data_IF_818715929553
#
_entry.id   IF_818715929553
#
_cell.length_a   1.000
_cell.length_b   1.000
_cell.length_c   1.000
_cell.angle_alpha   90.00
_cell.angle_beta   90.00
_cell.angle_gamma   90.00
#
_symmetry.space_group_name_H-M   'P 1'
#
loop_
_entity.id
_entity.type
_entity.pdbx_description
1 polymer ?
#
# COMPACT_ATOMS: atom_id res chain seq x y z
N UNK A 1 -2.79 -31.64 -41.30
CA UNK A 1 -3.59 -30.56 -41.22
C UNK A 1 -3.61 -30.66 -39.68
N UNK A 2 -2.65 -29.82 -38.71
CA UNK A 2 -2.96 -30.23 -37.40
C UNK A 2 -3.52 -28.56 -37.02
N UNK A 3 -4.77 -28.52 -36.49
CA UNK A 3 -5.72 -27.48 -35.60
C UNK A 3 -4.51 -26.58 -35.14
N UNK A 4 -5.01 -25.29 -35.53
CA UNK A 4 -3.66 -23.66 -35.30
C UNK A 4 -4.84 -24.09 -33.50
N UNK A 5 -3.53 -23.54 -33.18
CA UNK A 5 -4.27 -23.04 -31.44
C UNK A 5 -4.50 -21.83 -31.40
N UNK A 6 -6.12 -22.16 -31.37
CA UNK A 6 -6.72 -20.75 -30.81
C UNK A 6 -6.26 -19.53 -30.12
N UNK A 7 -6.29 -18.40 -30.96
CA UNK A 7 -5.84 -17.45 -30.26
C UNK A 7 -6.38 -16.61 -29.39
N UNK A 8 -4.97 -15.97 -28.36
CA UNK A 8 -4.44 -15.72 -26.80
C UNK A 8 -5.71 -15.25 -26.93
N UNK A 9 -6.72 -15.27 -25.68
CA UNK A 9 -7.72 -14.53 -25.62
C UNK A 9 -7.09 -13.45 -24.67
N UNK A 10 -7.01 -11.97 -25.97
CA UNK A 10 -6.89 -10.79 -25.34
C UNK A 10 -7.85 -10.41 -23.57
N UNK A 11 -6.52 -10.61 -22.62
CA UNK A 11 -7.21 -10.16 -21.19
C UNK A 11 -7.40 -8.87 -21.37
N UNK A 12 -8.37 -8.42 -21.41
CA UNK A 12 -9.01 -7.31 -21.90
C UNK A 12 -8.90 -6.33 -20.66
N UNK A 13 -7.51 -5.90 -20.91
CA UNK A 13 -6.77 -4.72 -19.42
C UNK A 13 -7.59 -3.88 -18.77
N UNK A 14 -8.27 -3.90 -17.70
CA UNK A 14 -9.46 -3.65 -16.74
C UNK A 14 -8.74 -1.95 -16.61
N UNK A 15 -9.76 -1.03 -16.61
CA UNK A 15 -9.06 0.47 -15.85
C UNK A 15 -9.40 0.04 -14.30
N UNK A 16 -8.17 0.48 -13.89
CA UNK A 16 -7.87 0.88 -12.31
C UNK A 16 -7.92 2.06 -11.75
N UNK A 17 -8.03 2.47 -10.51
CA UNK A 17 -7.66 3.80 -10.12
C UNK A 17 -6.56 3.45 -9.00
N UNK A 18 -5.31 4.36 -9.34
CA UNK A 18 -4.31 4.16 -9.31
C UNK A 18 -3.41 4.73 -8.21
N UNK A 19 -4.26 6.36 -8.23
CA UNK A 19 -4.08 7.25 -7.33
C UNK A 19 -5.46 7.57 -6.31
N UNK A 20 -5.21 8.17 -5.08
CA UNK A 20 -6.56 8.43 -4.25
C UNK A 20 -7.32 9.41 -4.97
N UNK A 21 -8.43 9.53 -4.55
CA UNK A 21 -9.22 10.84 -4.78
C UNK A 21 -8.90 11.93 -4.18
N UNK A 22 -8.98 12.87 -4.43
CA UNK A 22 -8.31 14.73 -4.31
C UNK A 22 -9.57 15.29 -4.61
N UNK A 23 -10.25 16.12 -3.64
CA UNK A 23 -10.89 17.18 -3.43
C UNK A 23 -10.88 18.30 -3.68
N UNK A 24 -10.82 18.91 -4.60
CA UNK A 24 -11.04 19.92 -5.49
C UNK A 24 -12.00 21.30 -4.91
N UNK A 25 -11.96 22.20 -4.41
CA UNK A 25 -13.01 23.63 -4.08
C UNK A 25 -13.15 24.48 -5.27
N UNK A 26 -14.30 24.68 -5.10
CA UNK A 26 -14.29 25.74 -6.41
C UNK A 26 -14.08 26.90 -6.07
N UNK A 27 -13.20 27.49 -7.13
CA UNK A 27 -12.62 28.13 -7.46
C UNK A 27 -13.04 29.75 -8.39
N UNK A 28 -13.53 30.66 -7.78
CA UNK A 28 -13.70 31.81 -8.75
C UNK A 28 -12.45 33.03 -9.21
N UNK A 29 -11.08 32.69 -9.28
CA UNK A 29 -10.12 33.41 -9.36
C UNK A 29 -9.01 32.72 -10.17
N UNK A 30 -7.99 33.53 -10.58
CA UNK A 30 -6.95 32.59 -11.38
C UNK A 30 -5.52 33.30 -11.07
N UNK A 31 -4.50 32.72 -10.95
CA UNK A 31 -4.09 30.73 -11.26
C UNK A 31 -4.45 30.25 -10.56
N UNK A 32 -4.83 28.81 -10.83
CA UNK A 32 -5.57 27.96 -9.85
C UNK A 32 -3.66 26.86 -9.65
N UNK A 33 -3.19 26.88 -8.28
CA UNK A 33 -2.57 25.97 -8.23
C UNK A 33 -2.79 24.49 -8.66
N UNK A 34 -1.52 24.42 -9.46
CA UNK A 34 -1.51 22.57 -9.40
C UNK A 34 -2.32 21.46 -8.83
N UNK A 35 -2.62 20.63 -8.79
CA UNK A 35 -2.80 19.38 -8.51
C UNK A 35 -2.07 18.50 -8.29
N UNK A 36 -1.23 17.84 -7.17
CA UNK A 36 -0.06 16.75 -7.71
C UNK A 36 -0.91 15.52 -7.09
N UNK A 37 -1.32 14.86 -7.87
CA UNK A 37 -1.97 13.45 -8.12
C UNK A 37 -0.86 12.06 -7.86
N UNK A 38 -0.36 11.62 -7.07
CA UNK A 38 0.51 10.63 -6.77
C UNK A 38 0.08 9.05 -6.94
N UNK A 39 0.67 8.63 -7.68
CA UNK A 39 0.18 7.64 -8.43
C UNK A 39 0.84 5.82 -8.26
N UNK A 40 0.65 4.62 -8.32
CA UNK A 40 1.54 3.53 -8.21
C UNK A 40 2.17 3.12 -8.84
N UNK A 41 1.79 3.33 -10.22
CA UNK A 41 1.92 2.70 -11.73
C UNK A 41 3.95 3.08 -12.11
N UNK A 42 4.49 2.01 -12.39
CA UNK A 42 5.67 2.31 -12.15
C UNK A 42 5.98 2.74 -14.17
N UNK A 43 6.62 3.69 -14.39
CA UNK A 43 7.03 4.53 -15.26
C UNK A 43 8.62 4.04 -16.10
N UNK A 44 9.39 3.45 -15.34
CA UNK A 44 10.30 2.65 -16.27
C UNK A 44 10.05 1.80 -17.60
N UNK A 45 11.51 2.14 -18.28
CA UNK A 45 11.35 1.22 -19.82
C UNK A 45 10.66 -0.11 -20.44
N UNK A 46 10.01 -0.35 -20.56
CA UNK A 46 8.90 -1.87 -20.94
C UNK A 46 7.58 -1.66 -20.28
N UNK A 47 7.03 -0.98 -19.10
CA UNK A 47 5.97 -0.19 -18.51
C UNK A 47 5.13 0.72 -19.12
N UNK A 48 3.72 0.49 -20.24
CA UNK A 48 2.83 0.71 -20.89
C UNK A 48 1.66 1.45 -20.58
N UNK A 49 1.69 1.68 -18.96
CA UNK A 49 0.66 1.84 -18.28
C UNK A 49 -0.10 3.60 -19.56
N UNK A 50 -1.25 2.98 -19.16
CA UNK A 50 -1.91 4.16 -20.01
C UNK A 50 -2.83 4.60 -19.20
N UNK A 51 -2.12 5.65 -18.57
CA UNK A 51 -3.22 6.75 -17.35
C UNK A 51 -4.06 7.98 -17.87
N UNK A 52 -5.63 8.29 -17.62
CA UNK A 52 -6.44 8.69 -17.71
C UNK A 52 -6.81 9.25 -16.13
N UNK A 53 -6.50 11.03 -16.19
CA UNK A 53 -7.02 11.57 -15.31
C UNK A 53 -8.64 11.87 -15.44
N UNK A 54 -9.31 11.59 -14.34
CA UNK A 54 -11.37 11.73 -14.14
C UNK A 54 -11.30 12.36 -13.02
N UNK A 55 -12.55 13.19 -12.89
CA UNK A 55 -12.82 13.93 -12.47
C UNK A 55 -14.40 13.56 -11.90
N UNK A 56 -15.30 13.73 -11.14
CA UNK A 56 -16.58 13.49 -10.64
C UNK A 56 -16.99 14.34 -9.53
N UNK A 57 -18.40 15.17 -9.81
CA UNK A 57 -19.07 15.72 -8.85
C UNK A 57 -19.01 15.24 -7.62
N UNK A 58 -18.98 15.45 -6.21
CA UNK A 58 -19.37 15.09 -5.18
C UNK A 58 -20.62 14.40 -5.01
N UNK A 59 -20.78 13.29 -4.67
CA UNK A 59 -21.93 12.52 -4.90
C UNK A 59 -22.65 13.71 -3.85
N UNK A 60 -24.09 14.70 -3.95
CA UNK A 60 -24.84 15.24 -3.17
C UNK A 60 -25.59 14.05 -2.10
N UNK A 61 -26.08 14.16 -1.28
CA UNK A 61 -26.71 13.19 -0.68
C UNK A 61 -27.90 12.74 -0.64
N UNK A 62 -28.65 12.72 -1.60
CA UNK A 62 -29.41 12.56 -2.39
C UNK A 62 -29.27 11.78 -3.56
N UNK A 63 -28.34 11.81 -4.12
CA UNK A 63 -27.46 11.12 -5.79
C UNK A 63 -26.80 9.47 -5.53
N UNK A 64 -27.28 8.66 -6.09
CA UNK A 64 -26.55 7.40 -6.21
C UNK A 64 -25.42 7.64 -7.53
N UNK A 65 -24.01 7.47 -6.76
CA UNK A 65 -23.18 7.08 -7.53
C UNK A 65 -22.27 8.44 -8.16
N UNK A 66 -22.10 9.31 -8.39
CA UNK A 66 -20.99 10.24 -9.54
C UNK A 66 -20.38 8.92 -10.70
N UNK A 67 -20.31 9.12 -11.85
CA UNK A 67 -19.70 8.65 -12.76
C UNK A 67 -18.57 9.56 -12.71
N UNK A 68 -17.16 8.50 -12.44
CA UNK A 68 -16.26 9.14 -13.26
C UNK A 68 -15.98 9.79 -15.02
N UNK A 69 -15.60 11.05 -15.04
CA UNK A 69 -15.88 10.92 -16.58
C UNK A 69 -14.43 11.73 -16.31
N UNK A 70 -13.93 12.04 -18.01
CA UNK A 70 -11.96 12.52 -18.43
C UNK A 70 -12.20 13.48 -18.09
N UNK A 71 -11.49 14.22 -17.23
CA UNK A 71 -11.06 15.61 -17.14
C UNK A 71 -11.13 17.07 -18.37
N UNK A 72 -10.33 16.35 -19.42
CA UNK A 72 -10.32 16.94 -20.57
C UNK A 72 -11.52 16.93 -20.99
N UNK A 73 -12.52 15.86 -21.41
CA UNK A 73 -13.88 16.27 -21.74
C UNK A 73 -14.96 16.88 -21.15
N UNK A 74 -14.48 17.76 -19.76
CA UNK A 74 -15.27 18.62 -18.94
C UNK A 74 -14.71 19.88 -19.06
N UNK A 75 -13.52 19.71 -19.16
CA UNK A 75 -12.53 20.87 -19.08
C UNK A 75 -11.54 20.53 -19.84
N UNK A 76 -11.89 21.25 -21.31
CA UNK A 76 -10.70 20.77 -22.42
C UNK A 76 -9.62 21.71 -22.50
N UNK A 77 -9.21 22.99 -21.40
CA UNK A 77 -8.79 23.57 -21.12
C UNK A 77 -7.61 23.18 -19.77
N UNK A 78 -7.87 22.35 -19.48
CA UNK A 78 -6.76 21.59 -18.12
C UNK A 78 -5.71 21.10 -18.66
N UNK A 79 -4.44 21.86 -18.26
CA UNK A 79 -3.54 21.12 -18.02
C UNK A 79 -3.02 20.04 -17.73
N UNK A 80 -2.38 19.00 -18.16
CA UNK A 80 -1.77 17.48 -17.53
C UNK A 80 -0.36 17.61 -17.83
N UNK A 81 0.33 17.70 -16.54
CA UNK A 81 1.83 17.51 -16.76
C UNK A 81 2.08 16.06 -16.43
N UNK A 82 2.32 15.22 -16.64
CA UNK A 82 2.78 13.24 -16.44
C UNK A 82 4.28 13.56 -15.95
N UNK A 83 4.82 13.92 -14.82
CA UNK A 83 5.93 13.08 -14.10
C UNK A 83 6.47 11.63 -14.10
N UNK A 84 7.66 11.83 -13.13
CA UNK A 84 7.89 9.73 -13.06
C UNK A 84 6.55 9.40 -11.82
N UNK A 85 6.32 9.96 -10.78
CA UNK A 85 5.60 9.46 -9.74
C UNK A 85 4.63 9.67 -9.41
N UNK A 86 4.03 11.12 -10.03
CA UNK A 86 3.18 12.14 -9.44
C UNK A 86 2.75 12.64 -10.99
N UNK A 87 0.84 13.33 -11.00
CA UNK A 87 0.45 13.93 -12.06
C UNK A 87 0.23 15.31 -11.92
N UNK A 88 0.48 16.29 -12.36
CA UNK A 88 0.39 17.76 -12.38
C UNK A 88 -0.86 17.79 -13.25
N UNK A 89 -2.18 18.71 -12.13
CA UNK A 89 -2.90 19.11 -12.61
C UNK A 89 -3.38 20.29 -12.79
N UNK A 90 -3.50 20.90 -13.91
CA UNK A 90 -3.84 22.68 -13.68
C UNK A 90 -5.74 22.87 -14.12
N UNK A 91 -6.68 23.21 -13.50
CA UNK A 91 -7.84 22.90 -13.75
C UNK A 91 -8.12 24.47 -14.15
N UNK A 92 -9.27 25.36 -14.90
CA UNK A 92 -9.04 25.85 -14.94
C UNK A 92 -10.62 26.81 -13.56
N UNK A 93 -10.99 28.09 -13.52
CA UNK A 93 -11.21 28.52 -12.63
C UNK A 93 -12.98 27.21 -12.29
N UNK A 94 -13.37 26.84 -11.25
CA UNK A 94 -14.61 25.57 -10.84
C UNK A 94 -15.68 26.12 -10.30
N UNK A 95 -16.84 26.08 -10.73
CA UNK A 95 -18.10 26.43 -10.21
C UNK A 95 -19.09 25.88 -9.32
N UNK A 96 -18.11 24.46 -9.26
CA UNK A 96 -18.82 23.51 -8.32
C UNK A 96 -17.49 22.96 -8.01
N UNK A 97 -17.21 22.48 -6.73
CA UNK A 97 -16.21 21.27 -6.19
C UNK A 97 -16.01 20.20 -6.76
N UNK A 98 -14.66 19.37 -7.24
CA UNK A 98 -15.29 18.19 -7.95
C UNK A 98 -14.13 17.19 -6.72
N UNK A 99 -14.30 15.78 -7.10
CA UNK A 99 -12.90 15.17 -6.69
C UNK A 99 -12.70 14.24 -8.48
N UNK A 100 -11.21 14.55 -7.98
CA UNK A 100 -10.42 14.01 -9.28
C UNK A 100 -9.08 12.87 -8.99
N UNK A 101 -9.38 11.86 -9.63
CA UNK A 101 -8.41 10.96 -9.62
C UNK A 101 -7.61 10.28 -10.98
N UNK A 102 -6.56 9.62 -10.89
CA UNK A 102 -5.67 8.78 -12.09
C UNK A 102 -6.33 7.48 -12.17
N UNK A 103 -6.72 7.03 -13.68
CA UNK A 103 -7.35 5.59 -13.90
C UNK A 103 -5.99 5.12 -14.82
N UNK A 104 -5.26 4.11 -14.50
CA UNK A 104 -4.27 3.14 -15.04
C UNK A 104 -4.78 2.27 -15.51
N UNK A 105 -4.45 2.47 -17.18
CA UNK A 105 -5.08 0.80 -17.89
C UNK A 105 -3.49 0.12 -18.45
N UNK A 106 -3.62 -0.85 -17.31
CA UNK A 106 -2.05 -1.86 -17.67
C UNK A 106 -1.88 -2.28 -19.19
N UNK A 107 -0.81 -2.30 -19.23
CA UNK A 107 -0.12 -3.32 -20.45
C UNK A 107 -0.09 -4.65 -19.74
N UNK A 108 0.19 -5.99 -20.50
CA UNK A 108 0.15 -6.87 -20.29
C UNK A 108 1.62 -7.43 -18.95
N UNK A 109 2.84 -6.50 -19.13
CA UNK A 109 4.05 -6.93 -18.48
C UNK A 109 4.11 -5.84 -17.14
N UNK A 110 3.22 -4.95 -17.25
CA UNK A 110 3.05 -3.71 -16.32
C UNK A 110 3.30 -4.02 -15.07
N UNK A 111 3.67 -3.15 -14.42
CA UNK A 111 3.98 -3.45 -12.97
C UNK A 111 3.58 -2.13 -12.19
N UNK A 112 2.83 -2.38 -10.77
CA UNK A 112 3.14 -1.34 -9.99
C UNK A 112 4.36 -0.93 -8.50
N UNK A 113 4.40 -0.07 -8.57
CA UNK A 113 4.74 0.52 -7.22
C UNK A 113 4.43 0.10 -6.16
N UNK A 114 4.83 -0.71 -4.92
CA UNK A 114 4.26 -1.39 -4.00
C UNK A 114 5.61 -0.79 -2.47
N UNK A 115 5.25 -0.89 -1.40
CA UNK A 115 6.06 -0.99 -0.60
C UNK A 115 5.68 -1.68 0.57
N UNK A 116 6.34 -2.73 1.34
CA UNK A 116 6.81 -3.21 2.55
C UNK A 116 6.62 -2.83 3.87
N UNK A 117 5.37 -2.27 4.32
CA UNK A 117 5.64 -1.71 5.45
C UNK A 117 5.30 -2.59 7.21
N UNK A 118 6.05 -2.78 7.71
CA UNK A 118 5.94 -3.35 9.26
C UNK A 118 5.41 -2.91 10.52
N UNK A 119 4.08 -3.61 11.02
CA UNK A 119 3.40 -2.93 12.24
C UNK A 119 3.47 -3.71 13.13
N UNK A 120 3.78 -3.20 14.35
CA UNK A 120 3.28 -4.31 15.92
C UNK A 120 3.26 -2.94 16.95
N UNK A 121 2.43 -3.78 17.93
CA UNK A 121 2.89 -2.81 19.77
C UNK A 121 4.14 -2.97 19.92
N UNK A 122 4.77 -2.14 20.52
CA UNK A 122 5.28 -2.24 21.73
C UNK A 122 5.44 -3.97 22.54
N UNK A 123 6.56 -4.20 22.41
CA UNK A 123 6.95 -6.07 22.63
C UNK A 123 7.02 -5.92 24.11
N UNK A 124 6.43 -6.64 24.85
CA UNK A 124 6.69 -6.89 26.31
C UNK A 124 7.36 -8.51 26.56
N UNK A 125 8.37 -8.36 27.87
CA UNK A 125 9.22 -9.16 28.06
C UNK A 125 8.60 -10.77 28.38
N UNK A 126 8.94 -11.90 28.00
CA UNK A 126 7.67 -12.90 28.44
C UNK A 126 6.63 -12.92 27.55
N UNK A 127 6.35 -12.20 26.59
CA UNK A 127 5.12 -12.51 25.78
C UNK A 127 5.19 -12.91 24.87
N UNK A 128 4.34 -13.56 23.75
CA UNK A 128 4.26 -13.40 22.61
C UNK A 128 4.59 -12.19 22.03
N UNK A 129 4.90 -11.60 20.45
CA UNK A 129 4.53 -10.93 19.87
C UNK A 129 4.13 -10.75 18.67
N UNK A 130 3.67 -10.01 18.23
CA UNK A 130 2.25 -10.14 16.28
C UNK A 130 2.86 -9.11 15.89
N UNK A 131 3.46 -9.09 14.91
CA UNK A 131 3.83 -8.13 13.98
C UNK A 131 2.77 -8.72 12.37
N UNK A 132 2.82 -7.35 12.28
CA UNK A 132 1.49 -7.24 10.57
C UNK A 132 2.61 -6.96 9.84
N UNK A 133 2.60 -7.36 8.14
CA UNK A 133 3.77 -6.63 7.19
C UNK A 133 2.15 -6.45 6.17
N UNK A 134 2.33 -5.98 5.87
CA UNK A 134 1.46 -5.09 4.21
C UNK A 134 2.21 -5.02 3.82
N UNK A 135 1.68 -4.87 1.95
CA UNK A 135 1.98 -4.74 1.21
C UNK A 135 0.90 -3.16 0.55
N UNK A 136 1.12 -2.00 0.62
CA UNK A 136 1.09 -0.59 0.36
C UNK A 136 1.34 -0.32 -0.83
N UNK A 137 0.32 0.47 -1.61
CA UNK A 137 0.50 1.35 -2.78
C UNK A 137 1.95 2.11 -2.70
N UNK A 138 2.89 2.64 -3.15
CA UNK A 138 3.66 3.43 -2.86
C UNK A 138 3.53 5.13 -3.04
N UNK A 139 2.75 5.68 -2.20
CA UNK A 139 2.35 6.98 -2.14
C UNK A 139 2.52 7.36 -0.69
N UNK A 140 1.92 8.35 0.02
CA UNK A 140 1.68 8.80 1.14
C UNK A 140 0.56 8.90 1.05
N UNK A 141 -0.34 8.62 0.39
CA UNK A 141 -2.20 8.91 1.03
C UNK A 141 -1.92 7.13 1.90
N UNK A 142 -1.63 6.17 0.69
CA UNK A 142 -1.65 4.73 0.99
C UNK A 142 -0.95 4.33 2.69
N UNK A 143 0.27 5.36 2.60
CA UNK A 143 0.83 5.26 3.81
C UNK A 143 0.73 5.48 4.63
N UNK A 144 -0.30 6.80 5.14
CA UNK A 144 -0.90 7.31 5.95
C UNK A 144 -2.40 6.91 6.72
N UNK A 145 -2.99 6.25 5.39
CA UNK A 145 -4.03 5.82 5.98
C UNK A 145 -3.93 4.19 6.94
N UNK A 146 -3.04 3.49 6.07
CA UNK A 146 -2.18 2.54 7.00
C UNK A 146 -2.00 2.94 8.68
N UNK A 147 -1.20 3.48 8.39
CA UNK A 147 -0.73 4.43 9.93
C UNK A 147 -1.60 4.63 10.62
N UNK A 148 -2.75 5.68 9.89
CA UNK A 148 -3.92 5.81 10.91
C UNK A 148 -4.25 4.68 11.62
N UNK A 149 -4.85 3.63 11.31
CA UNK A 149 -5.23 2.59 11.56
C UNK A 149 -4.60 1.63 12.08
N UNK A 150 -3.76 1.51 12.05
CA UNK A 150 -2.53 0.60 12.86
C UNK A 150 -2.46 1.35 14.34
N UNK A 151 -2.06 2.81 14.15
CA UNK A 151 -2.39 3.50 15.43
C UNK A 151 -3.55 3.82 16.42
N UNK A 152 -4.60 3.56 16.05
CA UNK A 152 -6.53 3.35 16.40
C UNK A 152 -5.79 2.03 16.98
N UNK A 153 -5.19 1.04 16.49
CA UNK A 153 -4.94 -0.18 17.16
C UNK A 153 -3.88 -0.42 18.20
N UNK A 154 -2.92 0.66 18.12
CA UNK A 154 -2.13 0.78 19.04
C UNK A 154 -0.82 -0.01 18.85
N UNK A 155 -0.88 0.00 17.84
CA UNK A 155 0.80 -0.07 16.95
C UNK A 155 1.66 0.55 16.47
N UNK A 156 2.51 0.61 16.21
CA UNK A 156 3.34 1.54 15.06
C UNK A 156 3.98 0.46 14.22
N UNK A 157 4.82 1.80 13.11
CA UNK A 157 5.85 1.13 12.62
C UNK A 157 7.14 0.59 12.55
N UNK A 158 7.32 -0.48 12.68
CA UNK A 158 8.72 -1.28 13.31
C UNK A 158 10.04 -0.96 12.12
N UNK A 159 9.88 -0.60 11.06
CA UNK A 159 11.18 -0.15 10.47
C UNK A 159 10.61 0.62 8.85
N UNK A 160 11.44 0.82 8.29
CA UNK A 160 11.76 1.75 7.15
C UNK A 160 10.80 0.69 6.60
N UNK A 161 10.82 1.62 5.18
CA UNK A 161 9.65 0.94 3.73
C UNK A 161 10.75 0.16 3.06
N UNK A 162 10.22 -0.63 2.37
CA UNK A 162 10.65 -1.43 1.13
C UNK A 162 10.18 -1.87 0.45
N UNK A 163 10.59 -1.19 -1.03
CA UNK A 163 10.22 -1.14 -2.32
C UNK A 163 10.18 -2.32 -2.71
N UNK A 164 8.56 -2.80 -3.40
CA UNK A 164 8.79 -4.07 -4.40
C UNK A 164 7.79 -4.01 -5.80
N UNK A 165 8.47 -4.03 -7.01
CA UNK A 165 7.40 -4.20 -8.03
C UNK A 165 6.57 -5.09 -7.84
N UNK A 166 5.36 -5.35 -8.36
CA UNK A 166 3.95 -5.96 -8.26
C UNK A 166 3.39 -6.00 -9.76
N UNK A 167 3.24 -7.35 -10.30
CA UNK A 167 2.75 -7.29 -11.89
C UNK A 167 1.52 -7.82 -11.56
N UNK A 168 0.06 -8.13 -12.25
CA UNK A 168 -0.65 -9.10 -12.57
C UNK A 168 -1.05 -10.49 -12.93
N UNK A 169 0.26 -11.25 -12.49
CA UNK A 169 0.73 -11.84 -12.33
C UNK A 169 -0.02 -13.59 -11.53
N UNK A 170 -0.01 -14.94 -11.92
CA UNK A 170 -0.69 -15.52 -11.06
C UNK A 170 1.30 -16.27 -10.38
N UNK A 171 2.01 -15.86 -10.13
CA UNK A 171 2.35 -15.72 -8.79
C UNK A 171 2.63 -15.05 -8.03
N UNK A 172 2.30 -16.13 -6.32
CA UNK A 172 1.84 -14.95 -5.36
C UNK A 172 3.60 -14.35 -5.23
N UNK A 173 3.23 -13.39 -4.39
CA UNK A 173 3.83 -12.58 -3.30
C UNK A 173 4.58 -13.29 -1.99
N UNK A 174 5.63 -13.55 -2.32
CA UNK A 174 6.53 -14.19 -0.91
C UNK A 174 7.10 -13.34 0.17
N UNK A 175 6.49 -13.68 1.31
CA UNK A 175 7.01 -12.72 2.11
C UNK A 175 8.16 -13.54 3.46
N UNK A 176 9.04 -13.32 3.33
CA UNK A 176 9.92 -14.38 4.43
C UNK A 176 10.44 -13.65 6.04
N UNK A 177 10.42 -14.31 6.53
CA UNK A 177 11.32 -13.68 7.91
C UNK A 177 12.66 -14.92 7.69
N UNK A 178 13.68 -13.88 8.04
CA UNK A 178 15.17 -14.44 7.72
C UNK A 178 16.15 -14.11 9.49
N UNK A 179 17.18 -14.56 9.07
CA UNK A 179 18.35 -14.29 10.43
C UNK A 179 17.64 -13.93 11.84
N UNK A 180 16.67 -14.89 12.10
CA UNK A 180 16.07 -15.10 13.74
C UNK A 180 17.32 -15.05 14.23
N UNK A 181 17.21 -14.14 15.48
CA UNK A 181 18.36 -14.34 16.48
C UNK A 181 17.88 -15.15 17.54
N UNK A 182 19.10 -16.13 18.18
CA UNK A 182 18.74 -17.62 18.89
C UNK A 182 18.03 -16.71 20.19
N UNK A 183 16.92 -17.17 20.77
CA UNK A 183 16.20 -16.95 21.72
C UNK A 183 14.93 -16.82 21.48
N UNK A 184 14.45 -16.21 19.97
CA UNK A 184 13.21 -16.54 19.40
C UNK A 184 12.29 -17.49 18.69
N UNK A 185 10.99 -17.33 18.44
CA UNK A 185 10.30 -18.93 17.82
C UNK A 185 9.54 -17.97 17.12
N UNK A 186 9.71 -18.46 15.63
CA UNK A 186 8.45 -17.68 14.94
C UNK A 186 7.03 -19.34 15.23
N UNK A 187 6.13 -18.42 15.42
CA UNK A 187 5.06 -20.09 15.45
C UNK A 187 3.99 -19.96 14.18
N UNK A 188 4.21 -21.34 13.41
CA UNK A 188 3.96 -22.08 12.31
C UNK A 188 4.89 -21.43 11.50
N UNK A 189 4.95 -20.86 9.86
CA UNK A 189 5.95 -20.96 8.98
C UNK A 189 6.47 -20.11 8.83
N UNK A 190 7.46 -19.57 8.92
CA UNK A 190 8.69 -18.28 8.37
C UNK A 190 8.28 -17.44 7.19
N UNK A 191 7.62 -18.45 6.15
CA UNK A 191 7.14 -17.89 4.69
C UNK A 191 5.94 -17.70 4.92
N UNK A 192 4.95 -16.46 4.32
CA UNK A 192 3.88 -16.24 4.18
C UNK A 192 3.65 -15.96 2.52
N UNK A 193 2.14 -15.79 2.27
CA UNK A 193 2.23 -15.55 0.84
C UNK A 193 0.72 -14.51 0.78
N UNK A 194 1.07 -13.70 -0.12
CA UNK A 194 0.30 -12.45 -0.47
C UNK A 194 -0.45 -12.53 -2.08
N UNK A 195 -1.53 -12.72 -2.14
CA UNK A 195 -1.84 -13.28 -3.61
C UNK A 195 -1.85 -11.83 -4.38
N UNK A 196 -1.09 -12.48 -5.64
CA UNK A 196 -0.52 -10.95 -6.02
C UNK A 196 -1.52 -10.17 -6.90
N UNK A 197 -2.46 -11.01 -7.49
CA UNK A 197 -4.30 -10.53 -8.03
C UNK A 197 -4.86 -9.47 -6.48
N UNK A 198 -4.64 -9.54 -5.50
CA UNK A 198 -4.69 -9.16 -4.70
C UNK A 198 -4.12 -7.74 -4.08
N UNK A 199 -3.21 -7.42 -4.23
CA UNK A 199 -1.83 -6.65 -4.38
C UNK A 199 -2.26 -5.61 -5.25
N UNK A 200 -2.37 -6.40 -6.32
CA UNK A 200 -2.67 -5.38 -7.65
C UNK A 200 -4.03 -4.71 -7.57
N UNK A 201 -5.20 -5.35 -7.55
CA UNK A 201 -6.68 -4.56 -7.01
C UNK A 201 -6.70 -3.69 -5.85
N UNK A 202 -6.05 -3.86 -5.01
CA UNK A 202 -5.88 -2.67 -3.70
C UNK A 202 -6.03 -1.05 -4.44
N UNK A 203 -6.83 -0.43 -4.29
CA UNK A 203 -6.60 0.94 -4.91
C UNK A 203 -5.81 1.93 -3.70
N UNK A 204 -5.47 2.81 -3.99
CA UNK A 204 -4.11 3.61 -3.30
C UNK A 204 -4.83 3.81 -1.61
N UNK A 205 -6.54 4.41 -1.52
CA UNK A 205 -7.05 5.20 -0.40
C UNK A 205 -7.54 4.20 0.10
N UNK A 206 -7.10 2.71 0.11
CA UNK A 206 -7.41 1.59 0.65
C UNK A 206 -7.18 1.56 2.32
N UNK A 207 -7.57 0.80 3.31
CA UNK A 207 -7.37 0.77 4.55
C UNK A 207 -6.67 -0.90 5.08
N UNK A 208 -7.58 -1.21 3.98
CA UNK A 208 -7.64 -2.85 3.69
C UNK A 208 -6.50 -3.77 3.02
N UNK A 209 -5.24 -3.04 2.84
CA UNK A 209 -4.70 -3.36 1.69
C UNK A 209 -3.92 -4.77 2.01
N UNK A 210 -3.27 -5.64 1.00
CA UNK A 210 -2.99 -6.97 1.81
C UNK A 210 -1.84 -7.11 2.97
N UNK A 211 -1.99 -7.92 3.53
CA UNK A 211 -1.26 -8.08 4.51
C UNK A 211 -1.13 -9.22 5.28
N UNK A 212 -0.20 -10.03 5.52
CA UNK A 212 0.21 -11.24 6.42
C UNK A 212 0.52 -10.71 7.91
N UNK A 213 0.45 -11.97 8.74
CA UNK A 213 1.00 -11.78 10.28
C UNK A 213 1.85 -12.60 10.43
N UNK A 214 2.76 -12.59 11.75
CA UNK A 214 3.77 -13.06 12.20
C UNK A 214 3.51 -13.63 13.28
N UNK A 215 3.57 -14.34 14.00
CA UNK A 215 3.48 -14.65 15.97
C UNK A 215 4.63 -14.80 16.56
N UNK A 216 5.73 -14.21 17.02
CA UNK A 216 6.98 -14.35 17.31
C UNK A 216 6.97 -14.40 18.87
N UNK A 217 7.42 -15.96 19.06
CA UNK A 217 7.49 -16.58 20.31
C UNK A 217 8.64 -15.98 21.04
N UNK A 218 8.83 -15.67 22.54
CA UNK A 218 9.87 -15.50 23.20
C UNK A 218 10.35 -16.42 24.16
N UNK A 219 11.63 -17.39 23.85
CA UNK A 219 11.87 -18.85 24.01
C UNK A 219 12.55 -18.53 25.32
N UNK A 220 13.79 -17.60 24.99
CA UNK A 220 14.86 -16.63 25.98
C UNK A 220 13.99 -15.70 26.63
N UNK A 221 13.35 -15.73 27.85
CA UNK A 221 13.29 -14.73 28.52
C UNK A 221 14.05 -13.91 29.16
N UNK A 222 15.20 -14.49 29.11
CA UNK A 222 16.48 -12.97 29.69
C UNK A 222 16.98 -12.09 28.48
N UNK A 223 16.47 -12.46 27.13
CA UNK A 223 16.79 -11.29 25.74
C UNK A 223 15.83 -10.35 25.87
N UNK A 224 16.29 -9.58 25.59
CA UNK A 224 15.23 -8.34 25.56
C UNK A 224 15.58 -7.29 24.09
N UNK A 225 16.69 -7.63 22.99
CA UNK A 225 16.58 -7.55 21.74
C UNK A 225 15.69 -8.48 21.21
N UNK A 226 14.78 -7.92 20.08
CA UNK A 226 14.49 -8.56 18.62
C UNK A 226 15.40 -8.43 17.66
N UNK A 227 15.93 -9.18 16.55
CA UNK A 227 16.35 -8.61 15.60
C UNK A 227 15.98 -9.68 14.55
N UNK A 228 15.39 -9.57 13.26
CA UNK A 228 15.00 -10.42 12.21
C UNK A 228 15.19 -9.72 10.73
N UNK A 229 15.61 -10.39 10.20
CA UNK A 229 15.62 -9.99 7.95
C UNK A 229 14.26 -10.43 7.87
N UNK A 230 13.26 -9.24 6.89
CA UNK A 230 12.60 -9.86 5.98
C UNK A 230 12.47 -9.31 4.65
N UNK A 231 12.08 -10.32 3.98
CA UNK A 231 12.34 -10.13 2.26
C UNK A 231 10.86 -10.41 1.66
N UNK A 232 10.26 -9.85 1.17
CA UNK A 232 9.59 -9.64 0.34
C UNK A 232 10.43 -9.77 -1.28
N UNK A 233 9.51 -10.96 -2.29
CA UNK A 233 9.64 -11.36 -3.24
C UNK A 233 9.11 -11.37 -4.43
N UNK A 234 8.48 -11.12 -5.70
CA UNK A 234 7.78 -11.27 -6.55
C UNK A 234 8.26 -11.37 -7.86
N UNK A 235 8.57 -12.17 -8.77
CA UNK A 235 8.93 -12.90 -9.88
C UNK A 235 10.07 -12.50 -9.33
N UNK A 236 10.62 -11.38 -10.50
CA UNK A 236 12.54 -10.68 -10.59
C UNK A 236 12.61 -10.06 -9.80
N UNK A 237 11.64 -9.36 -8.66
CA UNK A 237 12.19 -8.84 -7.78
C UNK A 237 12.16 -8.57 -6.60
N UNK A 238 12.81 -8.30 -5.32
CA UNK A 238 12.93 -8.51 -3.86
C UNK A 238 12.81 -7.11 -2.89
N UNK A 239 12.47 -7.17 -2.06
CA UNK A 239 12.83 -5.91 -1.32
C UNK A 239 12.88 -6.65 0.02
N UNK A 240 14.20 -5.70 0.44
CA UNK A 240 14.66 -5.96 2.16
C UNK A 240 14.29 -4.91 3.22
N UNK A 241 14.22 -5.57 4.15
CA UNK A 241 14.52 -4.72 5.56
C UNK A 241 14.35 -5.52 6.79
N UNK A 242 15.06 -4.70 7.93
CA UNK A 242 15.16 -5.66 9.23
C UNK A 242 14.35 -4.93 10.18
N UNK A 243 13.99 -5.75 11.20
CA UNK A 243 13.15 -5.37 11.83
C UNK A 243 13.73 -5.45 13.42
N UNK A 244 13.52 -4.16 13.78
CA UNK A 244 14.69 -4.16 15.47
C UNK A 244 13.85 -3.58 16.23
N UNK A 245 13.34 -4.45 17.45
CA UNK A 245 12.75 -4.30 18.72
C UNK A 245 13.01 -4.39 19.96
N UNK A 246 12.53 -3.62 21.01
CA UNK A 246 13.04 -4.23 22.48
C UNK A 246 12.06 -4.01 23.51
N UNK A 247 11.88 -5.16 24.51
CA UNK A 247 11.50 -5.54 25.43
C UNK A 247 11.26 -5.30 26.24
N UNK A 248 10.22 -4.82 26.87
CA UNK A 248 10.31 -3.64 28.19
C UNK A 248 10.00 -4.80 29.29
N UNK A 249 10.85 -4.61 29.97
CA UNK A 249 10.81 -5.53 31.46
C UNK A 249 9.26 -5.15 32.16
N UNK A 250 9.11 -6.36 32.61
CA UNK A 250 7.78 -6.14 33.77
C UNK A 250 8.43 -5.92 34.86
N UNK A 251 8.26 -5.06 35.42
CA UNK A 251 8.66 -4.91 37.02
C UNK A 251 7.54 -4.95 37.82
N UNK A 252 7.97 -6.07 38.63
CA UNK A 252 6.65 -6.53 39.54
C UNK A 252 6.63 -5.53 40.59
N UNK A 253 5.94 -4.96 40.66
CA UNK A 253 5.62 -3.81 42.02
C UNK A 253 5.22 -4.88 42.77
N UNK A 254 5.86 -5.47 43.73
CA UNK A 254 5.28 -6.34 45.19
C UNK A 254 5.06 -5.34 46.15
N UNK A 255 3.62 -4.79 45.95
CA UNK A 255 3.03 -4.22 47.17
C UNK A 255 1.86 -4.93 47.59
N UNK A 256 2.31 -6.32 47.88
CA UNK A 256 1.42 -7.39 49.31
C UNK A 256 1.42 -6.29 50.57
N UNK A 257 1.16 -5.07 50.53
CA UNK A 257 0.31 -4.56 51.73
C UNK A 257 0.43 -5.64 52.97
N UNK A 258 1.14 -5.89 53.95
CA UNK A 258 1.09 -6.30 55.02
C UNK A 258 -0.53 -5.43 55.55
N UNK A 259 -1.52 -5.71 55.68
CA UNK A 259 -2.35 -5.60 56.55
C UNK A 259 -1.93 -6.39 57.91
N UNK A 260 -1.22 -6.14 58.80
CA UNK A 260 -1.63 -6.40 60.57
C UNK A 260 -1.92 -4.90 61.28
#
# INVERSE_FOLDING_TARGET
MDPEPASDEDHQSSIHQVSGGYKVSSTTSSPATPIVIEHCCLRAPGNKWNIAIKCRTPPKKSQNTSIWIDVIELYPNAKIEDKHNDIEVTLPPLQEGLEIAAFGTPGKDDQKRMQMAIFGRNPTQGRNWKIRVYLIDDSTIAFKNVCQKEEEMGNRLLTALAGLFVSNSDEDIRIKLTDLEPGWQIKGCTVKTIKSKNAWQSPENATDFPRCHFEIIHVDKTKQSFFCGMTASHENDQANTEVVAYFERVSYNDHKGLLI
#
